data_IF_773232886132
#
_entry.id   IF_773232886132
#
_cell.length_a   1.000
_cell.length_b   1.000
_cell.length_c   1.000
_cell.angle_alpha   90.00
_cell.angle_beta   90.00
_cell.angle_gamma   90.00
#
_symmetry.space_group_name_H-M   'P 1'
#
loop_
_entity.id
_entity.type
_entity.pdbx_description
1 polymer ?
#
# COMPACT_ATOMS: atom_id res chain seq x y z
N UNK A 1 46.90 -2.76 -4.07
CA UNK A 1 46.65 -4.12 -3.17
C UNK A 1 45.29 -4.18 -2.23
N UNK A 2 44.67 -2.77 -2.05
CA UNK A 2 43.38 -3.31 -1.14
C UNK A 2 41.79 -3.63 -1.69
N UNK A 3 42.10 -4.18 -3.23
CA UNK A 3 41.33 -4.67 -3.94
C UNK A 3 41.47 -5.96 -3.63
N UNK A 4 42.40 -6.49 -3.46
CA UNK A 4 42.60 -7.82 -3.10
C UNK A 4 42.22 -8.54 -1.95
N UNK A 5 42.19 -8.16 -0.88
CA UNK A 5 41.11 -8.55 0.59
C UNK A 5 40.12 -8.07 0.28
N UNK A 6 39.28 -7.66 -0.52
CA UNK A 6 37.64 -7.18 -0.66
C UNK A 6 37.30 -8.38 -1.52
N UNK A 7 38.33 -9.12 -2.92
CA UNK A 7 37.55 -10.02 -3.20
C UNK A 7 37.89 -11.43 -2.44
N UNK A 8 38.68 -11.83 -1.35
CA UNK A 8 38.83 -12.33 -0.52
C UNK A 8 37.73 -12.28 0.21
N UNK A 9 37.20 -11.54 1.13
CA UNK A 9 35.43 -11.06 1.55
C UNK A 9 34.57 -11.45 0.54
N UNK A 10 34.46 -11.00 -0.62
CA UNK A 10 33.67 -11.43 -1.32
C UNK A 10 33.28 -12.72 -1.93
N UNK A 11 34.46 -13.76 -1.69
CA UNK A 11 34.19 -15.17 -2.05
C UNK A 11 33.71 -15.37 -0.61
N UNK A 12 33.57 -15.02 0.63
CA UNK A 12 33.55 -15.81 1.34
C UNK A 12 31.85 -15.56 1.53
N UNK A 13 31.42 -13.93 0.77
CA UNK A 13 29.88 -13.56 1.15
C UNK A 13 29.20 -14.62 -0.22
N UNK A 14 30.24 -14.83 -1.28
CA UNK A 14 29.18 -15.92 -2.11
C UNK A 14 28.81 -16.99 -2.31
N UNK A 15 29.61 -17.52 -1.11
CA UNK A 15 29.23 -19.22 -0.85
C UNK A 15 27.64 -19.05 0.66
N UNK A 16 27.27 -17.82 0.32
CA UNK A 16 26.27 -17.72 1.46
C UNK A 16 25.11 -16.69 1.26
N UNK A 17 25.69 -15.91 0.64
CA UNK A 17 24.99 -14.84 0.42
C UNK A 17 24.10 -14.66 -0.84
N UNK A 18 22.74 -14.72 -0.73
CA UNK A 18 22.31 -14.04 -1.54
C UNK A 18 22.45 -12.29 -2.53
N UNK A 19 22.18 -12.26 -3.60
CA UNK A 19 22.03 -10.71 -4.23
C UNK A 19 21.31 -9.56 -3.28
N UNK A 20 22.03 -8.39 -3.27
CA UNK A 20 21.72 -7.39 -2.56
C UNK A 20 20.24 -7.16 -2.64
N UNK A 21 19.79 -7.36 -3.96
CA UNK A 21 18.57 -6.96 -4.34
C UNK A 21 17.12 -7.63 -3.70
N UNK A 22 17.94 -9.28 -3.71
CA UNK A 22 16.81 -10.34 -3.38
C UNK A 22 16.61 -10.09 -1.89
N UNK A 23 17.73 -9.51 -0.91
CA UNK A 23 17.67 -9.33 0.08
C UNK A 23 16.83 -8.74 1.16
N UNK A 24 17.14 -7.33 0.11
CA UNK A 24 16.37 -6.20 0.44
C UNK A 24 14.82 -6.37 -0.52
N UNK A 25 14.24 -7.11 -0.85
CA UNK A 25 13.03 -7.38 -1.33
C UNK A 25 12.02 -7.91 -0.35
N UNK A 26 11.20 -7.29 0.29
CA UNK A 26 10.49 -8.04 1.32
C UNK A 26 9.61 -9.16 0.80
N UNK A 27 9.37 -9.55 -0.57
CA UNK A 27 9.13 -10.87 -0.87
C UNK A 27 10.13 -11.34 -1.66
N UNK A 28 11.80 -11.39 -1.35
CA UNK A 28 12.88 -12.57 -1.36
C UNK A 28 12.57 -12.97 -3.25
N UNK A 29 12.43 -12.01 -3.88
CA UNK A 29 12.59 -12.20 -5.72
C UNK A 29 13.55 -12.50 -5.87
N UNK A 30 13.59 -13.50 -6.96
CA UNK A 30 14.95 -13.68 -7.33
C UNK A 30 15.01 -12.53 -8.57
N UNK A 31 15.75 -11.34 -8.38
CA UNK A 31 15.61 -10.32 -9.13
C UNK A 31 16.64 -10.39 -10.59
N UNK A 32 17.71 -11.10 -10.09
CA UNK A 32 18.89 -11.59 -11.38
C UNK A 32 18.16 -12.57 -11.76
N UNK A 33 17.56 -13.51 -11.80
CA UNK A 33 16.75 -14.59 -12.35
C UNK A 33 15.94 -14.17 -13.49
N UNK A 34 15.20 -13.05 -13.32
CA UNK A 34 13.79 -12.68 -14.18
C UNK A 34 14.46 -11.89 -15.01
N UNK A 35 15.40 -11.08 -14.69
CA UNK A 35 15.85 -9.59 -15.85
C UNK A 35 17.44 -10.70 -16.43
N UNK A 36 17.50 -11.90 -16.27
CA UNK A 36 18.55 -12.84 -17.16
C UNK A 36 17.26 -13.37 -17.99
N UNK A 37 15.93 -13.78 -17.83
CA UNK A 37 14.71 -13.81 -18.54
C UNK A 37 14.96 -13.08 -19.54
N UNK A 38 14.10 -11.67 -18.99
CA UNK A 38 14.18 -10.46 -20.21
C UNK A 38 14.96 -9.86 -21.09
N UNK A 39 16.70 -10.29 -20.72
CA UNK A 39 17.53 -9.93 -21.52
C UNK A 39 17.55 -11.15 -22.18
N UNK A 40 17.49 -12.30 -22.17
CA UNK A 40 16.93 -13.54 -22.92
C UNK A 40 16.16 -13.42 -24.12
N UNK A 41 15.37 -12.11 -24.05
CA UNK A 41 14.07 -12.33 -25.01
C UNK A 41 12.58 -13.57 -24.26
N UNK A 42 12.60 -13.83 -23.10
CA UNK A 42 11.85 -14.88 -22.10
C UNK A 42 11.11 -13.99 -21.53
N UNK A 43 10.10 -13.18 -21.66
CA UNK A 43 9.42 -12.77 -20.73
C UNK A 43 8.10 -13.85 -19.88
N UNK A 44 7.78 -14.58 -20.42
CA UNK A 44 6.94 -16.05 -19.72
C UNK A 44 7.91 -16.20 -18.99
N UNK A 45 9.25 -16.95 -19.06
CA UNK A 45 10.01 -17.38 -17.45
C UNK A 45 10.66 -16.10 -17.11
N UNK A 46 10.54 -15.17 -16.84
CA UNK A 46 10.55 -13.71 -16.32
C UNK A 46 9.40 -13.69 -15.28
N UNK A 47 8.05 -13.80 -15.99
CA UNK A 47 7.32 -13.48 -14.82
C UNK A 47 6.69 -15.05 -14.00
N UNK A 48 7.32 -16.06 -15.09
CA UNK A 48 6.94 -17.18 -13.76
C UNK A 48 7.96 -17.41 -12.41
N UNK A 49 8.96 -16.57 -12.55
CA UNK A 49 9.97 -16.47 -11.57
C UNK A 49 8.96 -15.28 -10.44
N UNK A 50 8.73 -14.33 -10.84
CA UNK A 50 7.95 -13.68 -10.18
C UNK A 50 6.61 -14.20 -9.54
N UNK A 51 5.78 -14.74 -9.82
CA UNK A 51 4.65 -15.47 -9.72
C UNK A 51 4.74 -16.37 -8.48
N UNK A 52 6.10 -17.33 -8.80
CA UNK A 52 6.27 -17.96 -7.62
C UNK A 52 6.64 -17.31 -6.00
N UNK A 53 6.68 -15.95 -6.26
CA UNK A 53 6.09 -15.63 -4.71
C UNK A 53 4.86 -14.70 -4.69
N UNK A 54 4.52 -14.34 -5.71
CA UNK A 54 3.30 -12.85 -5.67
C UNK A 54 2.65 -13.34 -6.59
N UNK A 55 1.10 -12.94 -7.09
CA UNK A 55 0.43 -12.85 -8.16
C UNK A 55 0.59 -11.22 -8.61
N UNK A 56 0.60 -10.39 -7.96
CA UNK A 56 0.53 -9.04 -8.11
C UNK A 56 1.60 -8.21 -8.62
N UNK A 57 2.17 -8.96 -9.92
CA UNK A 57 3.31 -8.63 -10.83
C UNK A 57 3.27 -7.01 -11.25
N UNK A 58 2.16 -7.34 -12.21
CA UNK A 58 1.89 -5.85 -12.58
C UNK A 58 1.73 -4.43 -11.53
N UNK A 59 0.66 -5.24 -10.42
CA UNK A 59 0.93 -3.88 -9.26
C UNK A 59 1.88 -3.58 -8.80
N UNK A 60 2.87 -4.48 -8.34
CA UNK A 60 4.36 -4.26 -8.01
C UNK A 60 5.36 -3.58 -9.11
N UNK A 61 4.86 -4.12 -10.14
CA UNK A 61 5.55 -3.02 -10.98
C UNK A 61 5.49 -1.93 -11.15
N UNK A 62 3.91 -1.22 -10.40
CA UNK A 62 3.85 0.36 -10.90
C UNK A 62 3.95 0.60 -9.60
N UNK A 63 3.46 0.54 -8.40
CA UNK A 63 3.76 1.12 -7.37
C UNK A 63 4.67 0.66 -6.14
N UNK A 64 5.54 -0.23 -6.66
CA UNK A 64 6.80 -0.77 -5.10
C UNK A 64 7.61 0.55 -4.92
N UNK A 65 8.07 0.45 -4.07
CA UNK A 65 9.00 1.59 -3.49
C UNK A 65 10.17 1.65 -3.59
N UNK A 66 10.63 0.60 -4.32
CA UNK A 66 12.10 -0.15 -5.10
C UNK A 66 13.55 -0.50 -3.94
N UNK A 67 13.07 -1.13 -2.57
CA UNK A 67 13.93 -1.38 -1.53
C UNK A 67 15.44 -2.10 -2.36
N UNK A 68 14.97 -3.07 -3.13
CA UNK A 68 15.99 -3.81 -3.79
C UNK A 68 17.13 -2.94 -4.71
N UNK A 69 16.59 -1.87 -5.17
CA UNK A 69 16.79 -0.53 -6.15
C UNK A 69 18.43 -0.10 -5.59
N UNK A 70 17.72 0.51 -4.16
CA UNK A 70 18.02 1.41 -3.43
C UNK A 70 19.25 0.16 -3.06
N UNK A 71 19.09 -0.88 -2.68
CA UNK A 71 20.33 -2.20 -2.34
C UNK A 71 21.19 -2.57 -3.67
N UNK A 72 20.85 -1.94 -5.01
CA UNK A 72 21.68 -2.40 -5.71
C UNK A 72 23.47 -2.53 -6.24
N UNK A 73 23.88 -3.53 -5.89
CA UNK A 73 25.42 -2.42 -6.20
C UNK A 73 25.99 -2.16 -6.92
N UNK A 74 25.46 -2.21 -8.42
CA UNK A 74 25.38 -1.51 -9.79
C UNK A 74 25.95 0.32 -9.19
N UNK A 75 25.00 0.80 -8.05
CA UNK A 75 25.22 1.90 -7.98
C UNK A 75 26.06 2.55 -7.26
N UNK A 76 26.99 1.64 -6.87
CA UNK A 76 28.30 2.50 -6.54
C UNK A 76 29.24 2.37 -7.53
N UNK A 77 28.83 2.34 -9.02
CA UNK A 77 29.61 2.29 -10.08
C UNK A 77 28.83 3.16 -10.86
N UNK A 78 27.54 3.39 -11.02
CA UNK A 78 26.74 3.75 -11.64
C UNK A 78 25.59 3.98 -11.12
N UNK A 79 24.02 3.87 -12.28
CA UNK A 79 22.70 4.02 -12.16
C UNK A 79 22.21 2.29 -11.65
N UNK A 80 21.34 2.57 -10.68
CA UNK A 80 20.83 1.17 -9.93
C UNK A 80 19.82 0.61 -11.36
N UNK A 81 20.01 -0.59 -11.39
CA UNK A 81 19.29 -1.37 -12.49
C UNK A 81 18.09 -1.12 -12.04
N UNK A 82 17.17 -0.51 -12.95
CA UNK A 82 15.88 -0.15 -13.20
C UNK A 82 14.89 -1.42 -12.73
N UNK A 83 14.66 -2.20 -11.81
CA UNK A 83 14.25 -3.36 -11.14
C UNK A 83 12.57 -3.39 -11.10
N UNK A 84 12.15 -2.38 -10.77
CA UNK A 84 10.70 -2.14 -10.91
C UNK A 84 9.89 -1.49 -11.99
N UNK A 85 10.66 -1.08 -13.39
CA UNK A 85 10.70 -1.06 -14.57
C UNK A 85 10.66 -2.73 -15.34
N UNK A 86 11.45 -3.18 -15.27
CA UNK A 86 11.71 -4.31 -15.68
C UNK A 86 11.01 -5.25 -15.44
N UNK A 87 10.08 -5.31 -14.16
CA UNK A 87 9.37 -6.76 -13.62
C UNK A 87 8.15 -5.79 -14.33
N UNK A 88 7.79 -4.63 -14.43
CA UNK A 88 6.49 -3.88 -15.20
C UNK A 88 6.13 -4.42 -16.65
N UNK A 89 7.68 -4.00 -17.47
CA UNK A 89 7.93 -4.92 -18.79
C UNK A 89 7.68 -6.15 -18.47
N UNK A 90 7.70 -6.79 -18.04
CA UNK A 90 7.55 -8.41 -17.84
C UNK A 90 6.00 -8.50 -17.42
N UNK A 91 5.61 -7.90 -16.96
CA UNK A 91 3.90 -8.16 -16.96
C UNK A 91 3.35 -7.62 -18.04
N UNK A 92 3.76 -6.72 -18.49
CA UNK A 92 2.91 -5.95 -19.29
C UNK A 92 3.01 -6.53 -20.81
N UNK A 93 4.29 -7.20 -21.09
CA UNK A 93 4.05 -7.92 -22.33
C UNK A 93 3.34 -9.35 -22.56
N UNK A 94 3.07 -9.85 -21.72
CA UNK A 94 2.12 -11.12 -21.15
C UNK A 94 0.50 -11.02 -21.24
N UNK A 95 0.69 -9.74 -20.66
CA UNK A 95 -0.56 -9.55 -20.20
C UNK A 95 -1.34 -10.33 -18.55
N UNK A 96 -1.40 -9.73 -17.76
CA UNK A 96 -1.76 -10.35 -16.28
C UNK A 96 -2.79 -11.47 -16.39
N UNK A 97 -2.53 -12.66 -15.74
CA UNK A 97 -4.03 -13.70 -16.27
C UNK A 97 -3.72 -14.29 -17.13
N UNK A 98 -2.99 -14.21 -18.42
CA UNK A 98 -3.11 -15.57 -19.56
C UNK A 98 -2.85 -16.98 -18.37
N UNK A 99 -3.87 -17.63 -18.55
CA UNK A 99 -4.32 -19.04 -18.69
C UNK A 99 -3.32 -20.08 -18.56
N UNK A 100 -2.13 -19.94 -19.40
CA UNK A 100 -1.34 -20.43 -20.04
C UNK A 100 -0.43 -20.34 -19.08
N UNK A 101 0.22 -19.31 -18.87
CA UNK A 101 0.94 -19.24 -17.39
C UNK A 101 0.96 -19.88 -15.95
N UNK A 102 -0.69 -19.95 -16.06
CA UNK A 102 -1.59 -21.06 -14.75
C UNK A 102 -1.86 -22.48 -14.95
N UNK A 103 -1.55 -22.77 -16.10
CA UNK A 103 -1.59 -24.23 -16.61
C UNK A 103 -0.51 -24.75 -16.15
N UNK A 104 0.33 -24.48 -16.06
CA UNK A 104 2.28 -24.52 -15.70
C UNK A 104 1.66 -25.84 -14.75
N UNK A 105 2.26 -27.30 -15.21
CA UNK A 105 2.77 -27.76 -13.66
C UNK A 105 3.56 -27.51 -12.23
N UNK A 106 4.72 -26.26 -12.64
CA UNK A 106 4.74 -25.27 -11.68
C UNK A 106 4.07 -24.45 -10.68
N UNK A 107 2.89 -24.26 -11.21
CA UNK A 107 1.92 -23.59 -10.73
C UNK A 107 0.99 -24.21 -9.57
N UNK A 108 0.47 -25.66 -10.13
CA UNK A 108 0.20 -26.71 -9.20
C UNK A 108 0.33 -27.63 -8.60
N UNK A 109 1.41 -27.67 -7.43
CA UNK A 109 1.50 -28.95 -7.25
C UNK A 109 1.18 -28.76 -5.61
N UNK A 110 0.27 -29.73 -5.65
CA UNK A 110 -0.16 -30.18 -4.05
C UNK A 110 0.83 -30.56 -3.36
N UNK A 111 1.33 -29.89 -2.14
CA UNK A 111 2.32 -30.57 -1.41
C UNK A 111 2.29 -31.66 -0.37
N UNK A 112 2.85 -32.99 -0.71
CA UNK A 112 2.41 -33.95 -0.08
C UNK A 112 2.15 -33.78 1.23
N UNK A 113 1.32 -34.57 1.84
CA UNK A 113 0.64 -34.12 3.15
C UNK A 113 -0.25 -33.42 2.92
N UNK A 114 -0.64 -32.17 2.45
CA UNK A 114 -1.72 -31.47 2.16
C UNK A 114 -2.92 -32.40 2.30
N UNK A 115 -4.04 -31.91 3.30
CA UNK A 115 -5.66 -32.75 2.93
C UNK A 115 -6.12 -31.46 2.38
N UNK A 116 -6.99 -32.12 0.83
CA UNK A 116 -7.34 -31.44 0.02
C UNK A 116 -9.04 -30.95 1.00
N UNK A 117 -9.40 -31.48 1.60
CA UNK A 117 -10.64 -31.23 2.59
C UNK A 117 -10.41 -30.07 3.23
N UNK A 118 -9.24 -29.71 4.01
CA UNK A 118 -9.20 -28.36 4.60
C UNK A 118 -9.77 -27.14 4.19
N UNK A 119 -10.83 -26.53 4.31
CA UNK A 119 -11.47 -25.23 3.69
C UNK A 119 -10.98 -24.00 4.99
N UNK A 120 -10.34 -23.35 3.80
CA UNK A 120 -9.38 -21.99 4.42
C UNK A 120 -10.22 -21.17 4.25
N UNK A 121 -10.74 -20.33 5.21
CA UNK A 121 -11.59 -19.34 5.16
C UNK A 121 -10.55 -17.69 5.05
N UNK A 122 -10.20 -16.87 4.26
CA UNK A 122 -9.79 -15.67 3.73
C UNK A 122 -10.74 -14.30 3.79
N UNK A 123 -10.31 -13.40 5.14
CA UNK A 123 -10.99 -12.12 5.04
C UNK A 123 -10.54 -10.85 4.67
N UNK A 124 -10.74 -10.34 3.69
CA UNK A 124 -10.18 -9.20 3.11
C UNK A 124 -9.83 -9.72 1.65
N UNK A 125 -10.14 -9.03 0.48
CA UNK A 125 -8.94 -9.51 -0.83
C UNK A 125 -8.78 -8.34 -1.22
N UNK A 126 -8.06 -8.00 -0.28
CA UNK A 126 -6.45 -6.88 -0.29
C UNK A 126 -5.33 -7.67 -0.81
N UNK A 127 -4.20 -7.26 -0.82
CA UNK A 127 -3.02 -7.67 -1.37
C UNK A 127 -2.36 -8.84 -0.41
N UNK A 128 -2.56 -8.43 0.43
CA UNK A 128 -2.34 -9.97 1.48
C UNK A 128 -3.23 -11.43 1.62
N UNK A 129 -4.68 -10.90 1.53
CA UNK A 129 -5.40 -12.30 1.49
C UNK A 129 -5.66 -12.46 0.02
N UNK A 130 -5.22 -12.12 -1.42
CA UNK A 130 -5.02 -12.42 -2.50
C UNK A 130 -3.75 -12.94 -2.42
N UNK A 131 -2.55 -12.43 -1.83
CA UNK A 131 -1.10 -13.42 -1.44
C UNK A 131 -1.74 -15.01 -0.87
N UNK A 132 -2.19 -14.40 -0.15
CA UNK A 132 -2.42 -15.75 0.93
C UNK A 132 -3.22 -17.30 0.24
N UNK A 133 -4.60 -16.86 -0.52
CA UNK A 133 -5.47 -17.54 -1.17
C UNK A 133 -4.70 -17.91 -2.43
N UNK A 134 -3.83 -17.27 -3.49
CA UNK A 134 -3.05 -17.92 -4.12
C UNK A 134 -2.49 -18.63 -3.75
N UNK A 135 -1.31 -18.68 -3.04
CA UNK A 135 -0.40 -19.68 -2.32
C UNK A 135 -1.52 -21.21 -1.57
N UNK A 136 -2.04 -20.58 -0.97
CA UNK A 136 -3.14 -21.97 -0.40
C UNK A 136 -3.81 -22.63 -1.48
N UNK A 137 -4.34 -22.10 -2.24
CA UNK A 137 -4.80 -23.00 -4.08
C UNK A 137 -3.60 -23.62 -4.54
N UNK A 138 -2.89 -22.95 -4.75
CA UNK A 138 -1.22 -23.44 -5.06
C UNK A 138 -0.84 -24.52 -4.51
N UNK A 139 -1.12 -25.34 -3.01
CA UNK A 139 -1.28 -26.11 -2.88
C UNK A 139 -2.28 -26.99 -2.75
N UNK A 140 -3.19 -26.87 -3.13
CA UNK A 140 -4.43 -27.85 -3.28
C UNK A 140 -5.50 -27.67 -2.33
N UNK A 141 -5.44 -26.21 -1.68
CA UNK A 141 -6.34 -26.43 -0.55
C UNK A 141 -7.74 -25.37 -0.95
N UNK A 142 -9.00 -26.04 -0.83
CA UNK A 142 -9.86 -25.21 -0.96
C UNK A 142 -9.71 -23.77 -0.27
N UNK A 143 -10.04 -22.22 -0.79
CA UNK A 143 -10.57 -21.31 -0.13
C UNK A 143 -11.53 -20.51 -0.90
N UNK A 144 -12.53 -19.56 0.36
CA UNK A 144 -13.19 -18.82 -0.29
C UNK A 144 -12.10 -17.14 1.03
N UNK A 145 -12.80 -16.22 -0.53
CA UNK A 145 -12.52 -15.12 0.05
C UNK A 145 -13.54 -14.16 0.44
N UNK A 146 -13.41 -13.83 1.43
CA UNK A 146 -14.88 -12.75 2.08
C UNK A 146 -14.33 -11.26 1.62
N UNK A 147 -14.84 -10.44 0.90
CA UNK A 147 -14.76 -9.10 0.98
C UNK A 147 -15.82 -8.54 0.96
N UNK A 148 -15.66 -7.14 1.46
CA UNK A 148 -16.72 -6.14 1.96
C UNK A 148 -17.20 -5.23 0.71
N UNK A 149 -16.36 -4.95 -0.09
CA UNK A 149 -16.70 -4.17 -1.30
C UNK A 149 -16.89 -5.43 -2.73
N UNK A 150 -17.55 -4.79 -4.04
CA UNK A 150 -18.03 -5.52 -4.62
C UNK A 150 -16.99 -5.79 -5.65
N UNK A 151 -15.48 -5.99 -5.56
CA UNK A 151 -14.30 -6.37 -6.65
C UNK A 151 -13.16 -6.27 -5.18
N UNK A 152 -12.24 -7.18 -6.08
CA UNK A 152 -11.08 -7.78 -4.99
C UNK A 152 -10.48 -6.75 -5.18
N UNK A 153 -9.07 -6.23 -4.11
CA UNK A 153 -7.53 -5.59 -4.82
C UNK A 153 -7.65 -4.86 -3.60
N UNK A 154 -8.49 -4.73 -2.06
CA UNK A 154 -8.48 -3.65 -1.30
C UNK A 154 -7.90 -2.27 -1.38
N UNK A 155 -6.72 -1.91 -1.05
CA UNK A 155 -6.37 -0.52 -1.28
C UNK A 155 -5.92 -0.55 -2.67
N UNK A 156 -5.05 -1.82 -2.94
CA UNK A 156 -4.97 -1.32 -4.41
C UNK A 156 -5.72 -1.19 -5.09
N UNK A 157 -7.51 -1.61 -5.39
CA UNK A 157 -8.26 -1.11 -6.00
C UNK A 157 -8.75 0.51 -5.49
N UNK A 158 -9.07 0.45 -4.23
CA UNK A 158 -9.85 1.92 -3.45
C UNK A 158 -9.25 3.00 -2.72
N UNK A 159 -7.88 2.55 -2.66
CA UNK A 159 -6.79 3.37 -2.22
C UNK A 159 -5.87 4.10 -3.60
N UNK A 160 -5.46 3.30 -3.87
CA UNK A 160 -4.46 3.97 -4.98
C UNK A 160 -4.84 4.10 -6.60
N UNK A 161 -4.90 5.73 -6.85
CA UNK A 161 -5.87 6.08 -7.92
C UNK A 161 -5.78 5.42 -9.00
N UNK A 162 -6.47 5.25 -9.91
CA UNK A 162 -6.73 4.36 -11.25
C UNK A 162 -5.55 5.03 -12.26
N UNK A 163 -4.97 6.12 -12.27
CA UNK A 163 -3.74 6.90 -12.68
C UNK A 163 -2.55 6.21 -12.87
N UNK A 164 -2.52 5.98 -11.42
CA UNK A 164 -1.20 4.98 -11.05
C UNK A 164 -1.41 4.09 -11.07
N UNK A 165 -2.46 2.73 -11.12
CA UNK A 165 -2.67 1.45 -11.05
C UNK A 165 -3.92 1.15 -11.78
N UNK A 166 -3.60 1.02 -13.06
CA UNK A 166 -4.95 0.79 -14.15
C UNK A 166 -5.79 -0.38 -13.86
N UNK A 167 -6.99 -0.33 -13.71
CA UNK A 167 -8.30 -1.30 -12.82
C UNK A 167 -8.10 -2.48 -13.86
N UNK A 168 -8.28 -2.65 -14.75
CA UNK A 168 -7.67 -4.09 -15.58
C UNK A 168 -6.52 -4.43 -15.64
N UNK A 169 -5.39 -3.94 -15.25
CA UNK A 169 -4.14 -5.01 -14.79
C UNK A 169 -4.31 -5.38 -12.95
N UNK A 170 -5.42 -4.31 -12.18
CA UNK A 170 -5.64 -5.15 -10.67
C UNK A 170 -6.57 -6.10 -11.34
N UNK A 171 -7.45 -5.88 -11.80
CA UNK A 171 -8.82 -7.30 -12.06
C UNK A 171 -7.90 -8.20 -12.41
N UNK A 172 -7.04 -8.76 -13.89
CA UNK A 172 -6.53 -9.61 -14.37
C UNK A 172 -5.58 -10.53 -13.50
N UNK A 173 -5.16 -9.53 -12.13
CA UNK A 173 -4.10 -10.23 -11.11
C UNK A 173 -5.12 -10.59 -9.65
N UNK A 174 -6.26 -10.25 -9.64
CA UNK A 174 -6.79 -10.88 -8.56
C UNK A 174 -7.68 -11.53 -9.32
N UNK A 175 -7.98 -12.02 -10.55
CA UNK A 175 -8.44 -13.15 -10.81
C UNK A 175 -8.43 -14.52 -10.94
N UNK A 176 -6.45 -14.61 -10.87
CA UNK A 176 -6.24 -15.40 -10.34
C UNK A 176 -6.58 -16.61 -9.13
N UNK A 177 -6.96 -16.02 -8.35
CA UNK A 177 -7.84 -16.95 -7.49
C UNK A 177 -9.06 -17.65 -8.10
N UNK A 178 -9.89 -17.16 -8.69
CA UNK A 178 -10.41 -18.10 -9.44
C UNK A 178 -10.20 -18.93 -10.60
N UNK A 179 -9.34 -18.52 -10.78
CA UNK A 179 -8.70 -19.67 -12.32
C UNK A 179 -8.00 -20.32 -11.24
N UNK A 180 -7.51 -20.41 -10.19
CA UNK A 180 -6.84 -21.23 -9.51
C UNK A 180 -7.96 -22.23 -8.69
N UNK A 181 -9.33 -22.23 -9.03
CA UNK A 181 -10.55 -22.61 -8.33
C UNK A 181 -11.25 -21.89 -6.74
N UNK A 182 -10.68 -20.85 -6.34
CA UNK A 182 -10.68 -20.55 -5.23
C UNK A 182 -12.18 -19.25 -5.50
N UNK A 183 -12.97 -19.10 -4.54
CA UNK A 183 -14.02 -18.41 -4.33
C UNK A 183 -13.83 -17.32 -3.70
N UNK A 184 -14.90 -16.06 -4.88
CA UNK A 184 -14.72 -14.54 -3.75
C UNK A 184 -16.37 -14.83 -3.23
N UNK A 185 -16.53 -14.29 -2.21
CA UNK A 185 -17.65 -13.71 -1.70
C UNK A 185 -17.76 -12.19 -1.37
N UNK A 186 -18.11 -11.83 -2.53
CA UNK A 186 -17.97 -9.88 -1.94
C UNK A 186 -19.41 -9.36 -1.47
N UNK A 187 -19.64 -8.54 -1.31
CA UNK A 187 -20.18 -8.01 -0.26
C UNK A 187 -20.72 -8.03 1.15
N UNK A 188 -19.89 -9.54 1.49
CA UNK A 188 -19.46 -9.85 2.90
C UNK A 188 -18.50 -9.42 3.62
N UNK A 189 -18.75 -8.69 4.75
CA UNK A 189 -18.07 -7.81 5.74
C UNK A 189 -17.82 -8.15 7.43
N UNK A 190 -16.79 -8.94 7.68
CA UNK A 190 -16.73 -9.21 9.15
C UNK A 190 -17.10 -8.32 9.97
N UNK A 191 -17.65 -8.47 10.76
CA UNK A 191 -18.16 -7.93 12.47
C UNK A 191 -19.83 -6.88 11.97
N UNK A 192 -20.20 -7.42 10.48
CA UNK A 192 -21.34 -6.83 10.31
C UNK A 192 -22.36 -8.04 9.74
N UNK A 193 -22.06 -8.52 9.16
CA UNK A 193 -23.01 -10.15 7.76
C UNK A 193 -21.97 -11.25 8.29
N UNK A 194 -20.95 -11.58 9.32
CA UNK A 194 -20.71 -12.64 10.27
C UNK A 194 -19.42 -12.67 10.88
N UNK A 195 -18.85 -13.12 12.13
CA UNK A 195 -18.20 -13.15 13.08
C UNK A 195 -17.30 -14.92 12.90
N UNK A 196 -16.27 -14.16 13.41
CA UNK A 196 -15.42 -15.36 13.32
C UNK A 196 -16.17 -16.92 13.43
N UNK A 197 -16.70 -17.08 14.82
CA UNK A 197 -17.60 -18.10 15.03
C UNK A 197 -17.89 -18.92 13.77
N UNK A 198 -18.97 -18.22 13.32
CA UNK A 198 -20.02 -18.73 12.04
C UNK A 198 -18.94 -19.09 11.34
N UNK A 199 -17.56 -18.57 10.83
CA UNK A 199 -16.72 -19.55 10.08
C UNK A 199 -16.65 -20.81 10.14
N UNK A 200 -16.38 -21.13 11.49
CA UNK A 200 -15.59 -22.22 11.97
C UNK A 200 -17.39 -23.45 12.04
N UNK A 201 -18.26 -22.61 12.71
CA UNK A 201 -19.69 -23.56 12.32
C UNK A 201 -19.68 -23.76 11.05
N UNK A 202 -19.48 -22.65 9.77
CA UNK A 202 -19.76 -23.74 8.25
C UNK A 202 -18.56 -24.62 8.28
N UNK A 203 -17.47 -24.70 8.72
CA UNK A 203 -16.72 -26.21 8.45
C UNK A 203 -15.11 -25.57 8.06
N UNK A 204 -14.93 -24.04 8.24
CA UNK A 204 -13.63 -23.81 8.24
C UNK A 204 -13.01 -24.15 9.13
N UNK A 205 -11.72 -24.96 8.70
CA UNK A 205 -10.93 -25.15 9.46
C UNK A 205 -9.79 -24.24 10.25
N UNK A 206 -9.23 -23.07 9.40
CA UNK A 206 -8.97 -21.64 8.85
C UNK A 206 -8.99 -20.73 9.00
N UNK A 207 -8.84 -19.70 9.64
CA UNK A 207 -9.01 -18.66 8.86
C UNK A 207 -8.03 -17.65 9.12
N UNK A 208 -7.82 -17.10 7.68
CA UNK A 208 -6.87 -15.90 7.23
C UNK A 208 -6.94 -14.32 7.44
N UNK A 209 -6.74 -13.45 8.42
CA UNK A 209 -7.19 -12.25 8.88
C UNK A 209 -6.18 -11.28 7.68
N UNK A 210 -6.95 -10.82 6.85
CA UNK A 210 -6.52 -9.44 5.59
C UNK A 210 -7.06 -8.62 5.80
N UNK A 211 -7.76 -8.25 6.74
CA UNK A 211 -9.00 -7.24 6.96
C UNK A 211 -7.77 -5.37 6.68
N UNK A 212 -6.80 -5.51 6.77
CA UNK A 212 -6.29 -4.21 6.46
C UNK A 212 -6.81 -3.23 7.54
N UNK A 213 -6.03 -2.27 7.03
CA UNK A 213 -6.32 -0.85 7.85
C UNK A 213 -7.19 0.48 7.00
N UNK A 214 -8.52 0.02 6.95
CA UNK A 214 -9.40 0.56 6.23
C UNK A 214 -10.03 1.68 7.08
N UNK A 215 -9.18 2.45 7.94
CA UNK A 215 -9.73 3.58 8.35
C UNK A 215 -9.17 5.03 8.50
N UNK A 216 -8.79 5.82 7.68
CA UNK A 216 -8.49 6.96 7.86
C UNK A 216 -8.18 7.82 9.36
N UNK A 217 -7.29 8.73 9.59
CA UNK A 217 -7.11 9.31 10.94
C UNK A 217 -6.86 10.83 10.10
N UNK A 218 -8.44 11.57 11.24
CA UNK A 218 -7.87 13.16 11.36
C UNK A 218 -6.68 13.32 12.50
N UNK A 219 -6.60 14.74 12.37
CA UNK A 219 -4.99 15.24 12.87
C UNK A 219 -4.97 15.22 14.17
N UNK A 220 -6.13 14.92 15.14
CA UNK A 220 -5.95 15.22 16.47
C UNK A 220 -5.70 16.22 17.11
N UNK A 221 -6.30 17.21 16.65
CA UNK A 221 -5.58 18.66 17.05
C UNK A 221 -6.63 19.30 18.15
N UNK A 222 -6.44 19.93 19.22
CA UNK A 222 -7.61 20.86 19.94
C UNK A 222 -8.64 21.42 19.22
N UNK A 223 -9.54 20.90 20.19
CA UNK A 223 -10.77 21.91 19.56
C UNK A 223 -10.78 21.28 17.96
N UNK A 224 -10.56 20.52 17.24
CA UNK A 224 -11.42 20.39 16.16
C UNK A 224 -12.24 19.76 15.59
N UNK A 225 -12.94 20.28 14.99
CA UNK A 225 -14.39 19.84 14.92
C UNK A 225 -14.09 19.03 12.99
N UNK A 226 -14.64 18.05 13.67
CA UNK A 226 -13.99 16.41 12.63
C UNK A 226 -15.16 16.26 11.65
N UNK A 227 -16.65 17.54 11.78
CA UNK A 227 -17.70 17.13 11.14
C UNK A 227 -17.68 18.31 10.48
N UNK A 228 -17.00 19.07 10.41
CA UNK A 228 -16.69 20.21 9.44
C UNK A 228 -16.72 20.42 8.12
N UNK A 229 -17.39 21.04 7.00
CA UNK A 229 -17.46 20.71 5.86
C UNK A 229 -16.27 20.82 5.11
N UNK A 230 -15.81 20.10 4.92
CA UNK A 230 -13.87 20.08 3.83
C UNK A 230 -13.08 19.77 5.02
N UNK A 231 -13.35 19.22 5.78
CA UNK A 231 -12.12 18.53 7.06
C UNK A 231 -12.58 16.87 6.74
N UNK A 232 -11.05 16.35 5.39
CA UNK A 232 -11.39 15.19 5.27
C UNK A 232 -10.21 13.85 5.92
N UNK A 233 -10.40 12.54 5.68
CA UNK A 233 -9.29 11.99 6.14
C UNK A 233 -9.21 11.37 4.69
N UNK A 234 -8.00 11.49 4.50
CA UNK A 234 -6.77 11.21 3.34
C UNK A 234 -7.58 9.86 2.63
N UNK A 235 -7.94 8.73 3.25
CA UNK A 235 -8.13 7.39 2.57
C UNK A 235 -9.87 7.86 2.37
N UNK A 236 -10.67 8.33 3.04
CA UNK A 236 -11.78 8.57 3.18
C UNK A 236 -12.24 8.90 1.34
N UNK A 237 -10.90 10.40 1.42
CA UNK A 237 -11.44 10.88 0.39
C UNK A 237 -10.85 10.18 -0.93
N UNK A 238 -10.12 9.61 -1.11
CA UNK A 238 -9.40 8.24 -2.09
C UNK A 238 -10.65 7.39 -2.08
N UNK A 239 -11.58 6.92 -1.50
CA UNK A 239 -12.43 5.83 -1.70
C UNK A 239 -13.79 6.57 -2.16
N UNK A 240 -14.02 7.81 -1.72
CA UNK A 240 -14.64 8.69 -1.94
C UNK A 240 -15.02 8.91 -3.23
N UNK A 241 -13.80 9.03 -3.94
CA UNK A 241 -13.53 9.47 -5.29
C UNK A 241 -13.57 8.37 -6.43
N UNK A 242 -12.81 6.92 -5.82
CA UNK A 242 -12.88 6.05 -6.66
C UNK A 242 -14.25 5.43 -6.95
N UNK A 243 -15.06 4.98 -6.04
CA UNK A 243 -16.23 5.01 -5.79
C UNK A 243 -17.02 5.53 -7.14
N UNK A 244 -16.99 7.18 -6.90
CA UNK A 244 -17.57 7.78 -7.66
C UNK A 244 -17.18 8.24 -9.22
N UNK A 245 -15.51 7.41 -9.68
CA UNK A 245 -15.72 6.98 -11.29
C UNK A 245 -16.14 6.44 -11.97
N UNK A 246 -17.21 5.67 -11.13
CA UNK A 246 -17.52 4.34 -11.58
C UNK A 246 -19.52 4.93 -11.98
N UNK A 247 -19.49 5.71 -11.49
CA UNK A 247 -21.15 6.67 -11.53
C UNK A 247 -21.00 7.51 -12.65
N UNK A 248 -22.65 7.61 -13.23
CA UNK A 248 -22.59 8.87 -14.46
C UNK A 248 -22.37 10.37 -14.02
N UNK A 249 -22.29 11.01 -12.75
CA UNK A 249 -21.93 12.48 -12.12
C UNK A 249 -20.67 12.00 -12.03
N UNK A 250 -19.87 10.94 -11.82
CA UNK A 250 -18.37 11.15 -11.35
C UNK A 250 -17.73 11.48 -10.32
N UNK A 251 -16.54 11.65 -9.41
CA UNK A 251 -16.24 12.98 -8.85
C UNK A 251 -16.72 13.85 -8.93
N UNK A 252 -17.09 14.47 -7.36
CA UNK A 252 -17.60 15.61 -7.62
C UNK A 252 -16.50 17.00 -7.50
N UNK A 253 -16.26 17.98 -7.86
CA UNK A 253 -15.54 19.23 -7.79
C UNK A 253 -14.88 19.41 -6.62
N UNK A 254 -13.80 19.73 -6.26
CA UNK A 254 -13.25 20.80 -4.68
C UNK A 254 -14.03 21.99 -5.84
N UNK A 255 -14.38 22.77 -4.63
CA UNK A 255 -14.78 24.10 -4.85
C UNK A 255 -14.03 25.18 -3.74
N UNK A 256 -12.68 25.00 -4.42
CA UNK A 256 -11.86 26.06 -3.64
C UNK A 256 -10.18 25.50 -3.25
N UNK A 257 -9.50 26.15 -2.71
CA UNK A 257 -8.51 25.77 -2.05
C UNK A 257 -8.07 24.46 -1.48
N UNK A 258 -7.10 23.43 -1.33
CA UNK A 258 -6.80 22.48 -0.44
C UNK A 258 -5.70 22.23 -0.09
N UNK A 259 -5.55 21.96 1.21
CA UNK A 259 -4.49 21.45 1.72
C UNK A 259 -4.45 20.26 2.46
N UNK A 260 -3.32 19.54 1.81
CA UNK A 260 -2.98 17.98 2.41
C UNK A 260 -1.98 18.30 3.63
N UNK A 261 -2.53 17.32 4.60
CA UNK A 261 -1.54 17.59 5.85
C UNK A 261 -0.64 15.94 5.46
N UNK A 262 0.70 16.16 5.35
CA UNK A 262 1.61 14.72 5.47
C UNK A 262 2.19 14.44 4.39
N UNK A 263 3.40 13.66 4.04
CA UNK A 263 3.96 13.52 2.64
C UNK A 263 4.66 12.03 2.35
N UNK A 264 3.70 11.47 2.90
CA UNK A 264 3.82 9.92 2.72
C UNK A 264 3.02 9.58 1.48
N UNK A 265 3.02 8.18 0.68
CA UNK A 265 2.65 8.08 -0.47
C UNK A 265 0.91 8.18 -0.42
N UNK A 266 0.17 7.89 0.35
CA UNK A 266 -1.17 8.50 0.64
C UNK A 266 -1.50 10.06 0.19
N UNK A 267 -0.79 10.99 1.19
CA UNK A 267 -0.79 12.31 1.08
C UNK A 267 -0.11 12.61 -0.73
N UNK A 268 1.04 11.80 -1.19
CA UNK A 268 0.69 12.26 -2.69
C UNK A 268 -0.18 11.65 -3.82
N UNK A 269 -0.89 10.28 -3.11
CA UNK A 269 -2.56 9.91 -3.62
C UNK A 269 -3.31 11.31 -3.40
N UNK A 270 -3.57 11.72 -2.44
CA UNK A 270 -4.70 12.81 -2.23
C UNK A 270 -4.30 14.03 -2.79
N UNK A 271 -3.09 14.54 -3.03
CA UNK A 271 -2.72 15.85 -3.52
C UNK A 271 -2.86 15.66 -5.06
N UNK A 272 -2.44 15.04 -5.73
CA UNK A 272 -2.26 14.16 -7.10
C UNK A 272 -3.92 13.86 -7.50
N UNK A 273 -4.96 13.82 -6.64
CA UNK A 273 -6.11 13.29 -6.71
C UNK A 273 -7.07 14.64 -6.70
N UNK A 274 -6.88 14.89 -5.95
CA UNK A 274 -7.28 16.37 -5.27
C UNK A 274 -6.95 17.40 -6.94
N UNK A 275 -5.60 17.22 -7.31
CA UNK A 275 -5.59 17.88 -8.44
C UNK A 275 -6.24 18.04 -9.58
N UNK A 276 -6.85 16.77 -9.72
CA UNK A 276 -7.08 16.74 -10.65
C UNK A 276 -8.89 16.90 -10.66
N UNK A 277 -9.37 17.14 -9.87
CA UNK A 277 -10.91 17.63 -9.70
C UNK A 277 -11.32 18.81 -8.73
N UNK A 278 -10.30 19.64 -8.67
CA UNK A 278 -10.29 20.97 -8.11
C UNK A 278 -10.58 21.93 -9.04
N UNK A 279 -11.50 22.69 -9.05
CA UNK A 279 -11.80 23.83 -10.22
C UNK A 279 -10.55 24.33 -10.68
N UNK A 280 -10.75 25.14 -12.12
CA UNK A 280 -9.35 25.67 -12.15
C UNK A 280 -9.30 26.98 -11.59
N UNK A 281 -8.26 27.31 -11.40
CA UNK A 281 -7.76 28.60 -10.85
C UNK A 281 -7.28 28.24 -9.19
N UNK A 282 -7.79 27.05 -8.71
CA UNK A 282 -7.80 26.61 -7.27
C UNK A 282 -6.37 26.17 -6.94
N UNK A 283 -5.73 25.97 -5.61
CA UNK A 283 -4.17 25.75 -5.75
C UNK A 283 -4.33 24.27 -4.43
N UNK A 284 -3.57 23.47 -5.06
CA UNK A 284 -3.08 22.46 -3.93
C UNK A 284 -2.20 22.56 -3.27
N UNK A 285 -2.03 22.27 -1.87
CA UNK A 285 -0.83 22.51 -1.21
C UNK A 285 -0.66 21.20 -0.18
N UNK A 286 0.36 20.84 -0.30
CA UNK A 286 0.82 19.53 0.64
C UNK A 286 1.63 20.36 1.78
N UNK A 287 1.23 20.46 3.44
CA UNK A 287 2.32 20.99 4.36
C UNK A 287 2.64 19.83 5.22
N UNK A 288 3.91 19.53 5.57
CA UNK A 288 4.70 19.05 5.84
C UNK A 288 5.94 19.18 7.14
N UNK A 289 5.35 18.40 8.87
CA UNK A 289 6.61 19.00 9.45
C UNK A 289 7.94 18.82 9.33
N UNK A 290 7.95 18.17 8.53
CA UNK A 290 9.58 18.36 8.37
C UNK A 290 10.07 18.65 6.48
N UNK A 291 11.56 18.32 6.93
CA UNK A 291 12.22 18.79 5.33
C UNK A 291 12.02 17.62 4.38
N UNK A 292 11.80 17.74 3.36
CA UNK A 292 11.38 16.99 1.89
C UNK A 292 12.18 15.46 2.29
N UNK A 293 13.75 15.55 2.53
CA UNK A 293 14.79 14.54 2.31
C UNK A 293 14.25 13.31 3.94
N UNK A 294 13.17 13.36 4.34
CA UNK A 294 12.86 13.10 5.48
C UNK A 294 11.42 12.40 5.09
N UNK A 295 10.43 12.85 3.98
CA UNK A 295 9.57 12.20 3.33
C UNK A 295 9.49 11.15 2.97
N UNK A 296 8.41 9.86 3.88
CA UNK A 296 8.19 8.70 3.67
C UNK A 296 7.55 8.48 2.14
N UNK A 297 7.41 9.68 1.31
CA UNK A 297 6.93 9.34 -0.07
C UNK A 297 8.10 8.61 -0.83
N UNK A 298 7.46 8.25 -1.72
CA UNK A 298 8.43 8.05 -2.81
C UNK A 298 9.25 9.26 -3.88
N UNK A 299 10.27 9.33 -3.58
CA UNK A 299 10.61 10.60 -4.66
C UNK A 299 9.91 10.83 -5.89
N UNK A 300 9.52 10.02 -6.66
CA UNK A 300 8.97 9.58 -7.74
C UNK A 300 7.72 10.76 -7.86
N UNK A 301 6.96 10.21 -6.88
CA UNK A 301 5.84 10.84 -6.69
C UNK A 301 5.34 12.01 -5.83
N UNK A 302 6.78 12.60 -4.92
CA UNK A 302 6.84 14.26 -5.21
C UNK A 302 7.13 15.14 -6.25
N UNK A 303 8.09 14.35 -6.96
CA UNK A 303 8.72 15.11 -8.28
C UNK A 303 7.10 15.09 -9.21
N UNK A 304 6.81 14.23 -9.25
CA UNK A 304 5.29 14.11 -10.23
C UNK A 304 4.48 14.74 -9.69
N UNK A 305 4.25 14.75 -8.32
CA UNK A 305 3.43 16.29 -7.76
C UNK A 305 3.65 17.52 -8.06
N UNK A 306 4.76 17.49 -8.27
CA UNK A 306 5.42 18.95 -8.24
C UNK A 306 5.10 19.40 -9.82
N UNK A 307 5.42 18.41 -10.96
CA UNK A 307 5.50 18.66 -12.04
C UNK A 307 3.96 18.77 -12.60
N UNK A 308 2.72 18.56 -11.59
CA UNK A 308 1.48 18.52 -11.61
C UNK A 308 0.83 19.76 -11.08
N UNK A 309 2.03 20.74 -10.72
CA UNK A 309 1.62 22.04 -9.72
C UNK A 309 1.52 22.20 -8.46
N UNK A 310 1.62 21.17 -7.81
CA UNK A 310 1.45 20.75 -6.42
C UNK A 310 2.21 21.92 -5.56
N UNK A 311 1.88 22.87 -4.59
CA UNK A 311 2.76 23.68 -3.71
C UNK A 311 3.09 22.43 -2.71
N UNK A 312 4.54 23.06 -2.02
CA UNK A 312 5.06 22.50 -0.50
C UNK A 312 5.08 23.04 -0.01
N UNK A 313 4.56 23.14 1.84
CA UNK A 313 5.15 23.98 2.41
C UNK A 313 5.41 23.16 3.70
N UNK A 314 7.21 22.56 3.75
CA UNK A 314 7.95 21.57 4.36
C UNK A 314 8.66 23.00 5.72
N UNK A 315 8.47 21.74 6.84
CA UNK A 315 9.02 22.60 8.04
C UNK A 315 7.47 23.35 8.48
N UNK A 316 6.37 22.64 7.88
CA UNK A 316 5.18 23.35 8.91
C UNK A 316 4.54 22.27 9.17
N UNK A 317 3.95 22.54 10.86
CA UNK A 317 2.94 21.43 11.33
C UNK A 317 1.46 22.27 11.53
N UNK A 318 0.42 21.20 11.51
CA UNK A 318 -0.95 21.89 12.02
C UNK A 318 -0.94 22.45 13.14
N UNK A 319 -1.81 23.90 13.47
CA UNK A 319 -2.06 23.96 14.62
C UNK A 319 -3.76 24.25 15.28
N UNK A 320 -4.62 24.67 14.00
CA UNK A 320 -5.53 24.70 13.89
C UNK A 320 -6.45 24.62 12.88
N UNK A 321 -7.59 24.13 12.51
CA UNK A 321 -8.12 24.39 11.21
C UNK A 321 -9.32 25.26 11.51
N UNK A 322 -9.54 26.08 10.91
CA UNK A 322 -10.67 27.56 11.32
C UNK A 322 -11.96 27.18 10.66
N UNK A 323 -12.71 26.79 11.15
CA UNK A 323 -14.19 26.73 10.92
C UNK A 323 -14.59 28.17 10.75
N UNK A 324 -15.60 28.31 10.00
CA UNK A 324 -16.65 29.58 9.75
C UNK A 324 -18.04 28.74 9.43
N UNK A 325 -19.18 28.92 10.29
CA UNK A 325 -20.58 28.39 9.74
C UNK A 325 -20.45 26.90 9.23
N UNK A 326 -19.69 26.13 10.34
CA UNK A 326 -19.64 24.72 9.83
C UNK A 326 -18.42 24.66 8.58
N UNK A 327 -17.91 25.29 8.22
CA UNK A 327 -17.34 24.72 6.76
C UNK A 327 -15.59 25.07 7.10
N UNK A 328 -14.54 24.39 6.91
CA UNK A 328 -13.26 25.02 6.60
C UNK A 328 -13.47 26.20 6.00
N UNK A 329 -12.33 27.29 6.75
CA UNK A 329 -12.28 28.29 5.73
C UNK A 329 -10.17 28.75 5.76
N UNK A 330 -9.80 27.80 6.45
CA UNK A 330 -8.40 27.72 6.44
C UNK A 330 -7.60 26.73 7.17
N UNK A 331 -6.49 26.73 7.49
CA UNK A 331 -5.69 26.24 8.33
C UNK A 331 -4.87 27.11 9.12
N UNK A 332 -4.36 26.60 10.47
CA UNK A 332 -3.29 27.65 11.12
C UNK A 332 -2.33 26.52 11.28
N UNK A 333 -1.02 26.74 10.58
CA UNK A 333 0.31 26.09 10.60
C UNK A 333 1.20 26.66 11.34
N UNK A 334 2.35 25.94 12.15
CA UNK A 334 3.65 26.63 12.67
C UNK A 334 4.33 26.17 12.27
N UNK A 335 5.79 26.81 11.95
CA UNK A 335 6.82 26.83 11.09
C UNK A 335 7.72 25.72 12.60
N UNK A 336 8.82 24.75 11.56
CA UNK A 336 9.27 23.49 12.80
C UNK A 336 10.63 23.95 12.31
N UNK A 337 11.73 23.43 13.29
CA UNK A 337 12.94 23.37 12.68
C UNK A 337 13.47 22.18 13.47
N UNK A 338 14.00 21.87 12.92
CA UNK A 338 14.83 20.28 13.55
C UNK A 338 16.04 20.38 14.27
N UNK A 339 15.76 19.24 15.08
CA UNK A 339 16.66 19.51 16.18
C UNK A 339 18.62 18.72 15.80
N UNK A 340 19.20 18.64 16.54
CA UNK A 340 20.72 17.70 16.40
C UNK A 340 19.66 16.10 16.24
N UNK A 341 20.49 15.26 15.75
CA UNK A 341 20.23 14.12 15.54
C UNK A 341 20.34 13.22 17.02
N UNK A 342 19.24 12.74 17.71
CA UNK A 342 19.46 11.62 18.94
C UNK A 342 20.40 10.42 18.15
N UNK A 343 20.50 9.59 19.54
CA UNK A 343 21.81 8.46 19.88
C UNK A 343 21.52 7.63 18.19
N UNK A 344 19.66 7.63 17.99
CA UNK A 344 19.94 6.86 16.95
C UNK A 344 20.15 7.57 15.56
N UNK A 345 20.57 8.92 15.48
CA UNK A 345 20.68 9.44 14.13
C UNK A 345 19.52 10.47 13.79
N UNK A 346 18.23 9.96 14.46
CA UNK A 346 16.77 10.62 14.07
C UNK A 346 16.86 12.19 14.30
N UNK A 347 16.49 12.95 13.95
CA UNK A 347 16.42 14.39 13.87
C UNK A 347 14.25 14.62 14.37
N UNK A 348 14.47 14.97 15.60
CA UNK A 348 13.51 16.17 16.20
C UNK A 348 13.09 16.89 15.24
N UNK A 349 11.92 17.38 15.49
CA UNK A 349 11.14 18.41 14.78
C UNK A 349 10.61 19.42 16.33
N UNK A 350 10.96 20.61 16.50
CA UNK A 350 10.12 21.33 16.86
C UNK A 350 9.35 22.83 16.66
N UNK A 351 7.84 23.16 17.18
CA UNK A 351 7.74 24.20 16.55
C UNK A 351 8.52 25.44 17.08
N UNK A 352 8.56 26.45 16.30
CA UNK A 352 9.33 27.67 16.38
C UNK A 352 7.92 28.51 17.00
N UNK A 353 8.46 29.08 18.23
CA UNK A 353 7.05 29.96 18.77
C UNK A 353 7.07 31.37 18.19
N UNK A 354 5.67 31.70 17.64
CA UNK A 354 5.49 32.99 17.16
C UNK A 354 5.42 33.07 15.82
N UNK A 355 5.75 31.88 15.29
CA UNK A 355 6.10 31.60 13.82
C UNK A 355 4.89 31.08 12.60
N UNK A 356 3.54 31.12 14.02
CA UNK A 356 2.16 30.64 12.96
C UNK A 356 1.65 31.93 12.02
N UNK A 357 0.98 30.98 10.90
CA UNK A 357 0.20 31.62 9.64
C UNK A 357 -0.87 30.91 9.06
N UNK A 358 -1.38 31.11 8.74
CA UNK A 358 -2.15 30.65 7.84
C UNK A 358 -2.62 30.74 6.40
N UNK A 359 -2.81 29.12 5.84
CA UNK A 359 -3.35 29.39 4.40
C UNK A 359 -4.66 28.97 4.86
N UNK A 360 -5.72 30.12 3.45
CA UNK A 360 -6.87 30.21 3.42
C UNK A 360 -7.06 29.05 2.42
N UNK A 361 -8.04 27.80 2.82
CA UNK A 361 -8.42 26.91 2.07
C UNK A 361 -9.74 26.46 2.54
N UNK A 362 -10.61 25.84 1.64
CA UNK A 362 -11.66 25.28 1.27
C UNK A 362 -11.49 23.77 1.87
N UNK A 363 -10.75 22.81 1.56
CA UNK A 363 -10.53 21.88 2.31
C UNK A 363 -9.08 22.00 2.89
N UNK A 364 -9.26 20.28 3.98
CA UNK A 364 -7.79 20.43 4.90
C UNK A 364 -8.05 18.52 4.81
N UNK A 365 -7.46 17.90 3.99
CA UNK A 365 -7.28 16.53 3.91
C UNK A 365 -6.07 16.09 4.98
N UNK A 366 -6.43 15.19 6.13
CA UNK A 366 -5.38 14.43 7.02
C UNK A 366 -4.98 13.30 6.25
N UNK A 367 -4.09 13.07 5.63
CA UNK A 367 -2.81 11.98 5.23
C UNK A 367 -1.94 11.30 6.15
N UNK A 368 -2.56 11.27 7.53
CA UNK A 368 -1.37 11.08 8.87
C UNK A 368 -1.36 9.41 8.86
N UNK A 369 -2.46 8.66 8.47
CA UNK A 369 -1.90 7.50 9.15
C UNK A 369 -3.21 6.45 8.71
N UNK A 370 -3.57 5.31 8.66
CA UNK A 370 -4.39 4.48 8.50
C UNK A 370 -4.23 3.83 10.01
N UNK A 371 -5.60 3.12 10.24
CA UNK A 371 -5.49 2.23 11.20
C UNK A 371 -6.60 0.85 11.03
N UNK A 372 -6.54 0.26 11.40
CA UNK A 372 -7.64 -1.34 11.51
C UNK A 372 -9.12 -0.51 12.51
N UNK A 373 -9.59 -1.15 11.94
CA UNK A 373 -10.97 -1.02 13.03
C UNK A 373 -11.48 -1.99 13.72
N UNK A 374 -11.13 -1.46 14.63
CA UNK A 374 -11.17 -2.42 16.18
C UNK A 374 -12.96 -3.05 16.50
N UNK A 375 -13.77 -2.31 15.92
CA UNK A 375 -14.94 -2.78 15.97
C UNK A 375 -15.38 -4.02 15.14
N UNK A 376 -14.69 -4.42 14.66
CA UNK A 376 -15.12 -6.03 13.38
C UNK A 376 -15.06 -7.10 14.67
N UNK A 377 -14.38 -6.84 15.50
CA UNK A 377 -14.39 -8.14 16.38
C UNK A 377 -15.13 -7.58 17.62
N UNK A 378 -15.92 -8.97 17.91
CA UNK A 378 -16.83 -9.29 18.95
C UNK A 378 -15.53 -10.19 19.92
N UNK A 379 -16.41 -10.17 21.22
CA UNK A 379 -15.43 -10.48 22.64
C UNK A 379 -15.25 -12.35 22.34
N UNK A 380 -16.25 -12.40 22.10
CA UNK A 380 -16.33 -14.02 21.78
C UNK A 380 -15.77 -14.31 20.48
N UNK A 381 -14.86 -13.53 19.93
CA UNK A 381 -13.87 -13.88 18.50
C UNK A 381 -12.50 -15.05 19.28
N UNK A 382 -12.30 -13.84 20.77
CA UNK A 382 -11.37 -14.40 21.23
C UNK A 382 -9.92 -13.76 20.26
N UNK A 383 -9.95 -12.43 19.85
CA UNK A 383 -9.09 -11.91 19.27
C UNK A 383 -8.26 -10.72 20.13
N UNK A 384 -6.92 -10.77 20.57
CA UNK A 384 -6.24 -10.19 21.22
C UNK A 384 -5.98 -8.78 20.51
N UNK A 385 -6.20 -7.52 20.80
CA UNK A 385 -5.31 -6.72 20.45
C UNK A 385 -4.14 -5.67 20.93
N UNK A 386 -3.46 -5.50 20.73
CA UNK A 386 -2.09 -4.53 21.12
C UNK A 386 -2.82 -3.08 21.52
N UNK A 387 -1.51 -2.61 22.18
CA UNK A 387 -1.74 -1.49 22.79
C UNK A 387 -1.90 0.07 21.61
N UNK A 388 -1.61 -0.59 20.30
CA UNK A 388 -2.14 0.31 19.07
C UNK A 388 -3.08 0.27 18.22
N UNK A 389 -3.93 -0.93 18.58
CA UNK A 389 -4.58 -1.22 18.35
C UNK A 389 -4.95 -2.42 16.97
N UNK A 390 -3.58 -3.03 16.82
CA UNK A 390 -3.31 -4.42 15.66
C UNK A 390 -3.84 -5.40 16.56
N UNK A 391 -4.20 -6.02 15.47
CA UNK A 391 -4.26 -7.80 16.09
C UNK A 391 -2.69 -8.03 16.69
N UNK A 392 -2.62 -8.67 17.74
CA UNK A 392 -1.68 -9.63 18.74
C UNK A 392 -1.46 -10.82 17.71
N UNK A 393 -0.21 -11.14 17.47
CA UNK A 393 0.48 -12.18 16.47
C UNK A 393 1.29 -12.59 17.38
N UNK A 394 1.76 -14.00 17.62
CA UNK A 394 2.87 -14.82 17.74
C UNK A 394 4.00 -14.48 16.52
N UNK A 395 5.32 -15.39 17.10
CA UNK A 395 6.31 -15.18 15.63
C UNK A 395 5.98 -15.80 14.57
N UNK A 396 5.28 -17.02 14.74
CA UNK A 396 4.70 -17.89 13.75
C UNK A 396 3.31 -16.96 13.02
N UNK A 397 3.28 -15.79 13.25
CA UNK A 397 1.71 -15.29 12.90
C UNK A 397 0.37 -15.53 13.10
N UNK A 398 0.08 -16.49 13.93
CA UNK A 398 -0.55 -17.00 15.01
C UNK A 398 -1.41 -15.66 15.61
N UNK A 399 -2.67 -16.06 15.70
CA UNK A 399 -3.86 -14.65 16.97
C UNK A 399 -3.52 -15.28 17.81
N UNK A 400 -4.53 -15.10 18.76
CA UNK A 400 -4.47 -15.44 19.97
C UNK A 400 -5.54 -16.71 20.50
N UNK A 401 -5.83 -17.14 19.36
CA UNK A 401 -7.20 -17.84 18.66
C UNK A 401 -6.63 -18.96 17.89
#
# INVERSE_FOLDING_TARGET
VAGLQGLKDAKQYVSTATAPCIEACPAHVNVPRYIDYIRDGRPEMAEGVLLKRYPLVGTCGRVCVRPCEAACARRFNEQPIAIRDLKRHAADELGVGSAELFDDAMLKHPAPGVDPHQRIAVIGAGPAGIVCAYHLLRLGRPVDVFEMEQEAGGMARWGIPSYRLPRAELAGETDIVKTLGGHYRYGEKLGRDFHLNDLFAQGYDAVFLGIGCARGQFLGLPDEDQNAQGYLRGLDFLLEVEHSQGTPEGPKPLEGDVVVIGCGNVAMDCCRTARRIVKPGCQVTVAYRRIEASAPADPEEIHAARAEGIRFEFLSAPKRILVENGRVVGIELVRMHQTEPDASGRRAVKPLPGSEFIIPCSYVIAAIGQKMDPTVFIPEDGIALTRWGTIETKETFTTSR
#
